data_IF_353173522347
#
_entry.id   IF_353173522347
#
_cell.length_a   1.000
_cell.length_b   1.000
_cell.length_c   1.000
_cell.angle_alpha   90.00
_cell.angle_beta   90.00
_cell.angle_gamma   90.00
#
_symmetry.space_group_name_H-M   'P 1'
#
loop_
_entity.id
_entity.type
_entity.pdbx_description
1 polymer ?
#
# COMPACT_ATOMS: atom_id res chain seq x y z
N UNK A 1 -50.78 -42.02 -16.08
CA UNK A 1 -50.11 -40.97 -17.63
C UNK A 1 -50.97 -39.98 -17.24
N UNK A 2 -50.33 -39.16 -16.94
CA UNK A 2 -50.63 -37.55 -17.07
C UNK A 2 -50.06 -36.62 -18.20
N UNK A 3 -50.94 -36.22 -18.85
CA UNK A 3 -50.60 -35.99 -20.15
C UNK A 3 -50.21 -33.73 -19.58
N UNK A 4 -49.31 -33.30 -19.83
CA UNK A 4 -48.87 -31.97 -20.23
C UNK A 4 -49.12 -31.48 -21.27
N UNK A 5 -50.14 -30.37 -21.61
CA UNK A 5 -49.97 -29.54 -22.79
C UNK A 5 -49.27 -28.58 -22.53
N UNK A 6 -48.67 -28.25 -23.84
CA UNK A 6 -47.82 -26.98 -24.27
C UNK A 6 -48.44 -25.93 -24.79
N UNK A 7 -48.10 -24.99 -24.19
CA UNK A 7 -48.78 -24.01 -24.20
C UNK A 7 -47.61 -22.73 -25.27
N UNK A 8 -47.98 -22.37 -26.52
CA UNK A 8 -46.95 -21.60 -27.10
C UNK A 8 -47.23 -20.35 -27.16
N UNK A 9 -46.88 -18.90 -26.89
CA UNK A 9 -47.34 -18.07 -27.00
C UNK A 9 -46.15 -17.06 -27.70
N UNK A 10 -46.96 -16.57 -29.10
CA UNK A 10 -46.18 -15.44 -29.81
C UNK A 10 -46.42 -14.32 -28.95
N UNK A 11 -45.49 -13.18 -28.89
CA UNK A 11 -45.18 -12.72 -30.33
C UNK A 11 -45.19 -11.37 -29.76
N UNK A 12 -43.84 -10.73 -29.75
CA UNK A 12 -43.91 -9.75 -30.19
C UNK A 12 -42.74 -8.41 -29.98
N UNK A 13 -42.67 -8.45 -31.79
CA UNK A 13 -41.89 -7.49 -32.42
C UNK A 13 -41.86 -6.16 -32.03
N UNK A 14 -40.84 -5.63 -31.11
CA UNK A 14 -40.26 -4.25 -31.09
C UNK A 14 -39.78 -3.50 -31.73
N UNK A 15 -40.46 -2.59 -32.52
CA UNK A 15 -39.52 -1.85 -33.70
C UNK A 15 -38.69 -0.62 -32.71
N UNK A 16 -37.60 -0.77 -33.49
CA UNK A 16 -36.61 0.29 -32.99
C UNK A 16 -36.92 1.82 -33.57
N UNK A 17 -36.54 2.46 -33.18
CA UNK A 17 -36.76 3.86 -34.51
C UNK A 17 -35.20 3.92 -34.46
N UNK A 18 -35.62 4.61 -35.33
CA UNK A 18 -34.48 5.17 -36.23
C UNK A 18 -33.39 6.81 -35.77
N UNK A 19 -32.13 6.51 -35.45
CA UNK A 19 -31.38 7.71 -34.49
C UNK A 19 -31.20 8.51 -35.88
N UNK A 20 -31.60 9.67 -35.95
CA UNK A 20 -30.87 10.43 -36.55
C UNK A 20 -29.73 10.99 -36.52
N UNK A 21 -28.67 10.67 -38.00
CA UNK A 21 -27.75 10.98 -38.03
C UNK A 21 -27.38 12.94 -38.10
N UNK A 22 -26.40 12.66 -36.70
CA UNK A 22 -26.18 14.95 -37.47
C UNK A 22 -24.76 14.62 -37.99
N UNK A 23 -24.59 16.11 -38.74
CA UNK A 23 -23.17 15.97 -39.26
C UNK A 23 -21.89 16.50 -38.28
N UNK A 24 -20.77 15.74 -38.22
CA UNK A 24 -19.70 16.48 -37.86
C UNK A 24 -19.10 18.20 -38.24
N UNK A 25 -19.13 19.07 -37.64
CA UNK A 25 -18.81 19.99 -37.80
C UNK A 25 -17.24 20.60 -37.17
N UNK A 26 -16.54 20.87 -38.21
CA UNK A 26 -15.33 21.01 -38.15
C UNK A 26 -14.32 20.69 -37.23
N UNK A 27 -12.81 20.50 -37.02
CA UNK A 27 -11.69 20.84 -36.34
C UNK A 27 -11.31 22.01 -36.79
N UNK A 28 -10.88 22.84 -36.05
CA UNK A 28 -10.08 23.84 -35.75
C UNK A 28 -8.86 23.48 -34.97
N UNK A 29 -7.39 23.42 -36.03
CA UNK A 29 -6.15 23.28 -35.25
C UNK A 29 -5.67 24.72 -34.89
N UNK A 30 -5.44 24.69 -33.92
CA UNK A 30 -4.33 25.82 -33.49
C UNK A 30 -3.25 25.06 -32.48
N UNK A 31 -2.17 24.98 -33.35
CA UNK A 31 -0.85 24.69 -32.32
C UNK A 31 -0.37 26.52 -31.89
N UNK A 32 0.89 25.30 -30.87
CA UNK A 32 0.64 26.47 -29.29
C UNK A 32 2.17 27.90 -29.62
N UNK A 33 1.89 28.72 -29.71
CA UNK A 33 2.86 29.61 -29.33
C UNK A 33 3.63 29.28 -27.87
N UNK A 34 4.88 29.30 -28.29
CA UNK A 34 6.33 29.56 -27.62
C UNK A 34 5.82 30.62 -27.37
N UNK A 35 6.53 31.15 -25.30
CA UNK A 35 7.43 31.99 -25.13
C UNK A 35 7.63 31.75 -23.80
N UNK A 36 8.96 31.12 -23.88
CA UNK A 36 10.52 31.08 -23.24
C UNK A 36 10.44 32.65 -22.48
N UNK A 37 10.24 32.72 -21.39
CA UNK A 37 10.71 34.12 -20.71
C UNK A 37 12.00 33.46 -19.59
N UNK A 38 12.68 33.66 -20.10
CA UNK A 38 13.75 33.74 -18.52
C UNK A 38 13.91 34.92 -17.63
N UNK A 39 14.73 34.63 -16.23
CA UNK A 39 14.99 36.04 -15.58
C UNK A 39 14.35 35.15 -13.82
N UNK A 40 14.88 34.93 -12.91
CA UNK A 40 16.02 35.80 -12.21
C UNK A 40 16.49 34.54 -11.24
N UNK A 41 17.95 34.30 -10.96
CA UNK A 41 18.32 33.95 -10.04
C UNK A 41 18.64 34.74 -8.56
N UNK A 42 17.85 34.42 -7.72
CA UNK A 42 18.31 35.00 -6.66
C UNK A 42 18.95 34.57 -5.77
N UNK A 43 20.21 34.97 -5.81
CA UNK A 43 21.19 35.03 -4.65
C UNK A 43 20.94 34.99 -3.14
N UNK A 44 20.45 33.90 -2.68
CA UNK A 44 19.85 34.01 -0.94
C UNK A 44 21.32 33.25 0.00
N UNK A 45 21.65 34.45 0.56
CA UNK A 45 22.69 34.01 1.70
C UNK A 45 22.69 33.01 2.08
N UNK A 46 24.20 32.38 2.58
CA UNK A 46 24.52 31.55 3.75
C UNK A 46 23.81 32.02 5.42
N UNK A 47 23.29 31.13 5.52
CA UNK A 47 23.14 31.40 6.99
C UNK A 47 24.19 31.15 7.66
N UNK A 48 24.65 31.97 8.86
CA UNK A 48 26.06 31.50 9.60
C UNK A 48 25.01 30.53 10.77
N UNK A 49 26.42 29.39 10.76
CA UNK A 49 26.60 28.45 11.92
C UNK A 49 26.59 29.25 12.92
N UNK A 50 25.99 29.01 14.28
CA UNK A 50 25.86 28.63 15.00
C UNK A 50 26.01 27.89 16.00
N UNK A 51 27.40 27.44 16.44
CA UNK A 51 27.50 26.30 17.57
C UNK A 51 27.21 26.24 18.63
N UNK A 52 25.60 25.06 18.14
CA UNK A 52 24.98 24.54 18.92
C UNK A 52 25.62 23.67 20.33
N UNK A 53 25.68 24.36 21.46
CA UNK A 53 26.32 23.85 22.76
C UNK A 53 25.20 22.64 23.07
N UNK A 54 26.45 21.45 22.86
CA UNK A 54 25.78 19.91 23.62
C UNK A 54 25.55 20.38 25.19
N UNK A 55 23.76 20.43 25.36
CA UNK A 55 23.83 20.39 26.50
C UNK A 55 23.02 18.59 26.61
N UNK A 56 24.10 18.27 27.36
CA UNK A 56 23.78 16.34 28.48
C UNK A 56 23.03 17.01 29.11
N UNK A 57 21.65 16.25 29.63
CA UNK A 57 20.95 16.25 30.82
C UNK A 57 21.09 14.62 31.05
N UNK A 58 21.82 14.26 31.75
CA UNK A 58 21.84 12.76 32.33
C UNK A 58 23.06 12.76 33.49
N UNK A 59 22.64 13.73 34.73
CA UNK A 59 22.94 13.58 35.59
C UNK A 59 21.84 14.04 36.78
N UNK A 60 21.64 12.72 37.56
CA UNK A 60 20.68 12.92 38.54
C UNK A 60 21.41 11.49 39.10
N UNK A 61 21.99 10.94 39.65
CA UNK A 61 22.37 10.95 41.39
C UNK A 61 21.54 10.33 42.37
N UNK A 62 22.18 9.67 42.79
CA UNK A 62 21.29 8.43 43.77
C UNK A 62 21.11 9.43 44.95
N UNK A 63 19.78 8.46 45.01
CA UNK A 63 19.55 8.79 46.31
C UNK A 63 18.51 7.59 47.41
N UNK A 64 19.30 6.87 48.40
CA UNK A 64 18.68 5.97 48.33
C UNK A 64 17.64 6.24 49.82
N UNK A 65 16.48 5.72 49.58
CA UNK A 65 15.51 5.33 51.16
C UNK A 65 15.33 4.19 51.00
N UNK A 66 15.74 4.46 52.38
CA UNK A 66 15.28 2.87 53.33
C UNK A 66 13.97 3.46 53.77
N UNK A 67 13.13 2.35 53.32
CA UNK A 67 12.18 1.69 54.60
C UNK A 67 11.65 0.52 54.12
N UNK A 68 11.97 -0.61 55.70
CA UNK A 68 11.16 -1.77 55.72
C UNK A 68 9.62 -2.20 55.95
N UNK A 69 9.27 -2.75 54.88
CA UNK A 69 7.38 -3.38 56.15
C UNK A 69 7.96 -5.69 55.32
N UNK A 70 7.99 -5.94 56.83
CA UNK A 70 7.51 -6.98 56.72
C UNK A 70 6.51 -8.23 56.11
N UNK A 71 6.31 -9.07 55.66
CA UNK A 71 5.85 -9.82 54.72
C UNK A 71 5.51 -11.29 55.13
N UNK A 72 6.00 -11.74 55.82
CA UNK A 72 6.09 -13.75 55.66
C UNK A 72 5.32 -14.16 54.85
N UNK A 73 5.66 -14.82 53.55
CA UNK A 73 4.13 -15.69 53.17
C UNK A 73 5.23 -17.17 52.95
N UNK A 74 5.77 -17.83 53.62
CA UNK A 74 6.25 -19.29 52.78
C UNK A 74 5.37 -20.20 51.90
N UNK A 75 6.18 -20.11 50.56
CA UNK A 75 6.13 -21.75 49.47
C UNK A 75 7.13 -21.83 49.55
N UNK A 76 7.40 -22.50 49.67
CA UNK A 76 7.38 -24.13 48.51
C UNK A 76 8.79 -24.08 47.99
N UNK A 77 10.05 -24.28 48.29
CA UNK A 77 11.34 -24.49 47.48
C UNK A 77 10.89 -25.75 46.64
N UNK A 78 11.57 -25.72 45.48
CA UNK A 78 12.05 -26.34 44.82
C UNK A 78 13.24 -26.45 43.92
N UNK A 79 14.05 -26.43 44.22
CA UNK A 79 15.59 -26.41 44.19
C UNK A 79 15.97 -26.76 42.86
N UNK A 80 16.19 -26.36 42.02
CA UNK A 80 16.52 -27.31 40.23
C UNK A 80 17.89 -26.41 39.98
N UNK A 81 19.32 -27.38 40.02
CA UNK A 81 20.60 -26.87 40.05
C UNK A 81 20.34 -26.81 38.53
N UNK A 82 20.85 -25.30 37.96
CA UNK A 82 20.96 -24.57 36.52
C UNK A 82 22.67 -25.04 36.76
N UNK A 83 23.29 -26.21 36.15
CA UNK A 83 24.13 -26.47 35.52
C UNK A 83 24.68 -25.17 34.30
N UNK A 84 26.01 -24.46 34.60
CA UNK A 84 26.64 -23.66 33.71
C UNK A 84 27.34 -24.05 33.01
N UNK A 85 26.85 -24.13 31.77
CA UNK A 85 27.04 -24.24 30.04
C UNK A 85 27.25 -22.81 29.50
N UNK A 86 28.56 -22.56 29.40
CA UNK A 86 29.58 -21.29 28.75
C UNK A 86 29.67 -22.08 27.39
N UNK A 87 28.93 -21.62 26.37
CA UNK A 87 29.58 -21.96 25.24
C UNK A 87 29.53 -20.40 24.36
N UNK A 88 30.24 -20.07 23.72
CA UNK A 88 30.85 -18.98 23.31
C UNK A 88 30.82 -19.30 21.98
N UNK A 89 29.02 -19.08 21.14
CA UNK A 89 29.33 -19.32 19.49
C UNK A 89 29.06 -18.23 19.00
N UNK A 90 30.18 -17.57 18.53
CA UNK A 90 30.54 -16.07 17.03
C UNK A 90 29.46 -16.69 16.50
N UNK A 91 28.07 -16.93 16.23
CA UNK A 91 27.67 -17.38 14.84
C UNK A 91 27.82 -15.23 14.58
N UNK A 92 28.53 -15.27 13.40
CA UNK A 92 28.57 -14.14 12.50
C UNK A 92 28.18 -14.98 11.01
N UNK A 93 26.14 -14.57 11.40
CA UNK A 93 26.07 -14.91 9.76
C UNK A 93 26.16 -14.22 9.17
N UNK A 94 26.31 -14.87 7.71
CA UNK A 94 26.63 -13.93 6.90
C UNK A 94 25.30 -13.37 6.42
N UNK A 95 25.12 -11.88 6.55
CA UNK A 95 23.73 -11.38 5.91
C UNK A 95 23.38 -11.27 4.37
N UNK A 96 24.24 -12.46 3.51
CA UNK A 96 24.03 -12.11 1.95
C UNK A 96 23.55 -13.13 1.75
N UNK A 97 22.36 -13.63 2.04
CA UNK A 97 21.34 -14.61 1.63
C UNK A 97 19.85 -13.95 1.70
N UNK A 98 19.81 -12.93 2.42
CA UNK A 98 18.39 -12.58 1.75
C UNK A 98 17.97 -11.36 0.54
N UNK A 99 19.12 -10.56 -0.42
CA UNK A 99 18.96 -9.97 -1.24
C UNK A 99 18.65 -10.81 -2.52
N UNK A 100 18.44 -12.33 -2.04
CA UNK A 100 18.38 -13.50 -3.78
C UNK A 100 17.01 -13.51 -3.33
N UNK A 101 16.58 -13.30 -2.75
CA UNK A 101 14.45 -13.79 -2.45
C UNK A 101 13.55 -12.56 -2.96
N UNK A 102 13.71 -11.57 -3.36
CA UNK A 102 13.18 -10.42 -3.97
C UNK A 102 14.01 -9.92 -5.11
N UNK A 103 14.09 -10.74 -5.88
CA UNK A 103 15.01 -10.42 -6.96
C UNK A 103 13.74 -10.89 -8.59
N UNK A 104 13.57 -11.91 -7.99
CA UNK A 104 12.67 -12.73 -9.02
C UNK A 104 11.27 -11.99 -9.46
N UNK A 105 11.65 -11.57 -11.17
CA UNK A 105 10.42 -11.29 -12.15
C UNK A 105 9.37 -10.75 -11.65
N UNK A 106 9.29 -8.99 -12.05
CA UNK A 106 8.21 -8.22 -12.31
C UNK A 106 8.00 -9.07 -13.27
N UNK A 107 6.22 -8.66 -13.30
CA UNK A 107 6.14 -9.64 -13.76
C UNK A 107 6.30 -8.10 -15.74
N UNK A 108 6.69 -8.59 -16.07
CA UNK A 108 6.89 -7.18 -16.78
C UNK A 108 5.41 -7.22 -18.32
N UNK A 109 4.74 -5.96 -18.00
CA UNK A 109 3.60 -5.70 -18.83
C UNK A 109 4.49 -5.61 -20.22
N UNK A 110 4.62 -6.73 -20.93
CA UNK A 110 4.94 -6.75 -22.21
C UNK A 110 3.42 -6.43 -22.84
N UNK A 111 3.43 -5.25 -23.73
CA UNK A 111 2.05 -5.00 -24.58
C UNK A 111 2.25 -5.83 -25.74
N UNK A 112 1.43 -7.18 -25.88
CA UNK A 112 1.51 -7.69 -27.46
C UNK A 112 1.03 -6.52 -28.30
N UNK A 113 1.79 -6.28 -28.92
CA UNK A 113 1.64 -5.66 -30.18
C UNK A 113 0.54 -6.80 -31.59
N UNK A 114 -0.48 -7.05 -30.97
CA UNK A 114 -1.47 -7.96 -32.31
C UNK A 114 -3.24 -7.12 -31.63
N UNK A 115 -3.65 -6.65 -32.50
CA UNK A 115 -5.16 -6.25 -33.05
C UNK A 115 -5.61 -7.39 -31.92
N UNK A 116 -6.02 -7.72 -30.89
CA UNK A 116 -6.69 -8.87 -30.09
C UNK A 116 -8.05 -9.07 -29.85
N UNK A 117 -8.45 -10.29 -30.51
CA UNK A 117 -9.45 -10.58 -30.58
C UNK A 117 -10.22 -11.52 -29.00
N UNK A 118 -10.16 -10.14 -27.85
CA UNK A 118 -10.13 -10.23 -26.81
C UNK A 118 -11.81 -11.79 -26.29
N UNK A 119 -11.18 -12.90 -26.26
CA UNK A 119 -12.46 -13.23 -25.47
C UNK A 119 -13.54 -13.06 -24.46
N UNK A 120 -14.68 -13.21 -24.79
CA UNK A 120 -15.55 -12.40 -24.06
C UNK A 120 -15.56 -12.42 -22.14
N UNK A 121 -14.77 -13.19 -21.65
CA UNK A 121 -14.70 -13.10 -20.03
C UNK A 121 -12.86 -12.91 -19.89
N UNK A 122 -12.36 -11.95 -20.24
CA UNK A 122 -10.85 -11.38 -19.83
C UNK A 122 -11.14 -10.34 -19.36
N UNK A 123 -10.67 -10.20 -17.89
CA UNK A 123 -10.84 -9.13 -16.55
C UNK A 123 -9.52 -8.05 -17.45
N UNK A 124 -10.19 -6.83 -17.70
CA UNK A 124 -9.00 -5.97 -18.35
C UNK A 124 -8.64 -4.76 -16.85
N UNK A 125 -7.47 -4.45 -16.74
CA UNK A 125 -7.06 -3.59 -16.05
C UNK A 125 -7.41 -2.19 -16.78
N UNK A 126 -7.86 -1.43 -15.97
CA UNK A 126 -8.81 0.13 -16.47
C UNK A 126 -7.32 0.99 -16.54
N UNK A 127 -6.02 0.86 -16.30
CA UNK A 127 -5.11 1.76 -16.06
C UNK A 127 -4.13 1.24 -17.07
N UNK A 128 -3.86 0.17 -17.78
CA UNK A 128 -3.35 -0.28 -18.87
C UNK A 128 -3.50 -2.06 -19.74
N UNK A 129 -3.29 -2.21 -20.40
CA UNK A 129 -3.11 -3.02 -21.34
C UNK A 129 -3.39 -4.41 -20.84
N UNK A 130 -3.02 -4.62 -19.39
CA UNK A 130 -2.97 -5.92 -18.66
C UNK A 130 -4.60 -6.32 -18.63
N UNK A 131 -4.78 -8.31 -19.45
CA UNK A 131 -5.81 -8.87 -19.09
C UNK A 131 -5.46 -10.01 -18.11
N UNK A 132 -6.51 -10.62 -17.90
CA UNK A 132 -6.95 -12.01 -16.95
C UNK A 132 -7.78 -12.22 -16.81
N UNK A 133 -7.94 -13.77 -16.78
CA UNK A 133 -9.07 -14.48 -16.52
C UNK A 133 -9.27 -14.41 -14.88
N UNK A 134 -8.24 -14.61 -14.22
CA UNK A 134 -8.08 -15.04 -13.17
C UNK A 134 -8.58 -13.75 -12.22
N UNK A 135 -9.74 -13.07 -11.54
CA UNK A 135 -9.84 -12.36 -10.81
C UNK A 135 -8.79 -12.29 -9.51
N UNK A 136 -8.40 -13.04 -9.05
CA UNK A 136 -6.83 -12.97 -7.99
C UNK A 136 -5.71 -12.04 -8.82
N UNK A 137 -5.32 -12.99 -9.95
CA UNK A 137 -4.09 -12.27 -10.62
C UNK A 137 -4.68 -10.67 -11.02
N UNK A 138 -5.67 -10.73 -11.66
CA UNK A 138 -5.91 -9.00 -11.37
C UNK A 138 -6.26 -8.05 -10.74
N UNK A 139 -6.76 -8.25 -9.43
CA UNK A 139 -6.99 -8.26 -7.92
C UNK A 139 -4.97 -7.94 -7.44
N UNK A 140 -4.44 -8.51 -7.85
CA UNK A 140 -2.85 -8.60 -7.22
C UNK A 140 -2.18 -7.78 -8.55
N UNK A 141 -2.41 -7.40 -9.48
CA UNK A 141 -1.92 -6.26 -10.87
C UNK A 141 -2.19 -5.28 -10.54
N UNK A 142 -3.55 -4.65 -10.24
CA UNK A 142 -4.18 -3.33 -9.53
C UNK A 142 -3.31 -3.31 -8.38
N UNK A 143 -2.92 -3.90 -7.45
CA UNK A 143 -2.54 -3.63 -5.97
C UNK A 143 -0.91 -3.60 -6.59
N UNK A 144 0.04 -3.98 -7.29
CA UNK A 144 1.42 -4.14 -7.51
C UNK A 144 1.66 -3.11 -8.78
N UNK A 145 1.18 -2.72 -9.22
CA UNK A 145 1.38 -1.93 -10.39
C UNK A 145 0.85 -0.74 -10.21
N UNK A 146 -0.56 -0.80 -9.58
CA UNK A 146 -1.34 0.65 -10.13
C UNK A 146 -1.43 1.15 -8.55
N UNK A 147 -1.15 0.72 -7.86
CA UNK A 147 -1.09 0.76 -6.20
C UNK A 147 -2.59 1.32 -5.54
N UNK A 148 -3.65 0.19 -6.15
CA UNK A 148 -4.98 0.16 -6.30
C UNK A 148 -5.58 -0.88 -5.96
N UNK A 149 -6.73 -0.67 -5.88
CA UNK A 149 -7.84 -1.65 -5.44
C UNK A 149 -9.32 -1.59 -6.40
N UNK A 150 -10.15 -2.62 -6.45
CA UNK A 150 -10.93 -2.68 -7.50
C UNK A 150 -12.01 -1.87 -7.39
N UNK A 151 -12.39 -1.40 -5.83
CA UNK A 151 -13.13 -0.13 -5.03
C UNK A 151 -12.88 1.38 -5.50
N UNK A 152 -11.40 1.31 -5.48
CA UNK A 152 -10.79 2.47 -5.54
C UNK A 152 -10.91 3.18 -7.15
N UNK A 153 -10.27 2.10 -7.95
CA UNK A 153 -10.82 2.04 -9.29
C UNK A 153 -11.54 2.51 -9.58
N UNK A 154 -13.10 2.25 -8.95
CA UNK A 154 -14.22 2.34 -9.35
C UNK A 154 -15.05 1.14 -10.29
N UNK A 155 -14.03 -0.12 -9.99
CA UNK A 155 -14.37 -1.07 -10.31
C UNK A 155 -15.47 -2.24 -9.59
N UNK A 156 -16.63 -2.66 -10.39
CA UNK A 156 -16.84 -3.93 -9.89
C UNK A 156 -16.76 -5.54 -9.94
N UNK A 157 -16.80 -6.28 -9.49
CA UNK A 157 -16.74 -7.62 -10.41
C UNK A 157 -18.14 -8.18 -10.21
N UNK A 158 -18.89 -8.25 -11.28
CA UNK A 158 -19.97 -9.13 -11.64
C UNK A 158 -19.87 -10.50 -12.21
N UNK A 159 -20.64 -11.63 -11.11
CA UNK A 159 -20.64 -12.68 -11.25
C UNK A 159 -21.68 -13.33 -12.26
N UNK A 160 -21.34 -14.08 -13.46
CA UNK A 160 -22.73 -15.02 -14.54
C UNK A 160 -24.00 -14.94 -13.46
N UNK A 161 -23.42 -15.50 -12.55
CA UNK A 161 -24.96 -15.64 -11.49
C UNK A 161 -25.51 -13.86 -10.59
N UNK A 162 -25.11 -13.49 -11.38
CA UNK A 162 -25.89 -11.90 -10.95
C UNK A 162 -25.38 -11.63 -9.59
N UNK A 163 -24.47 -12.43 -8.87
CA UNK A 163 -24.03 -11.25 -7.49
C UNK A 163 -22.65 -10.22 -7.64
N UNK A 164 -22.28 -9.26 -7.19
CA UNK A 164 -21.80 -8.22 -7.69
C UNK A 164 -20.80 -7.76 -5.89
N UNK A 165 -19.64 -8.15 -6.59
CA UNK A 165 -18.86 -7.93 -5.22
C UNK A 165 -17.73 -7.12 -5.34
N UNK A 166 -16.94 -6.66 -4.61
CA UNK A 166 -15.52 -5.61 -4.73
C UNK A 166 -14.15 -6.57 -4.88
N UNK A 167 -14.07 -8.37 -3.96
CA UNK A 167 -13.62 -8.96 -3.73
C UNK A 167 -14.00 -10.35 -4.32
N UNK A 168 -12.73 -10.91 -4.80
CA UNK A 168 -12.44 -12.73 -5.17
C UNK A 168 -13.34 -13.79 -3.62
N UNK A 169 -13.66 -12.71 -3.05
CA UNK A 169 -14.28 -13.88 -1.77
C UNK A 169 -15.80 -14.72 -2.70
N UNK A 170 -16.22 -14.24 -3.14
CA UNK A 170 -17.48 -15.00 -4.23
C UNK A 170 -17.42 -16.14 -4.61
N UNK A 171 -15.93 -15.95 -5.54
CA UNK A 171 -15.61 -17.41 -6.17
C UNK A 171 -14.93 -18.36 -6.07
N UNK A 172 -14.84 -18.48 -4.16
CA UNK A 172 -14.59 -19.36 -3.57
C UNK A 172 -16.40 -20.08 -3.37
N UNK A 173 -17.33 -19.46 -3.41
CA UNK A 173 -18.54 -19.64 -2.78
C UNK A 173 -19.61 -20.61 -4.22
N UNK A 174 -19.28 -19.99 -5.06
CA UNK A 174 -19.83 -19.80 -6.54
C UNK A 174 -19.43 -20.97 -7.85
N UNK A 175 -19.97 -21.85 -8.18
CA UNK A 175 -20.20 -22.97 -9.08
C UNK A 175 -19.78 -22.96 -10.72
N UNK A 176 -19.77 -21.51 -10.74
CA UNK A 176 -20.11 -21.04 -12.15
C UNK A 176 -19.17 -19.47 -11.93
N UNK A 177 -18.25 -19.41 -11.48
CA UNK A 177 -17.40 -18.15 -11.09
C UNK A 177 -17.04 -17.59 -12.51
N UNK A 178 -17.69 -16.94 -13.25
CA UNK A 178 -16.91 -15.83 -14.21
C UNK A 178 -17.81 -14.67 -14.10
N UNK A 179 -16.48 -13.91 -14.19
CA UNK A 179 -16.60 -12.17 -13.12
C UNK A 179 -16.28 -11.54 -14.74
N UNK A 180 -17.30 -10.26 -14.80
CA UNK A 180 -17.08 -9.40 -15.76
C UNK A 180 -16.78 -8.07 -14.87
N UNK A 181 -15.89 -7.56 -15.18
CA UNK A 181 -15.80 -5.86 -14.98
C UNK A 181 -16.71 -5.23 -15.39
N UNK A 182 -17.51 -4.19 -14.21
CA UNK A 182 -18.11 -3.14 -14.56
C UNK A 182 -17.58 -1.85 -14.15
N UNK A 183 -17.63 -0.87 -14.50
CA UNK A 183 -17.17 0.44 -13.87
C UNK A 183 -17.97 1.01 -13.71
N UNK A 184 -18.06 1.30 -12.62
CA UNK A 184 -19.04 2.23 -11.92
C UNK A 184 -18.70 3.65 -11.74
N UNK A 185 -18.94 4.73 -12.55
CA UNK A 185 -18.64 6.22 -12.66
C UNK A 185 -17.34 6.48 -13.46
N UNK A 186 -17.45 7.53 -14.07
CA UNK A 186 -16.23 7.80 -15.22
C UNK A 186 -15.17 8.66 -14.21
N UNK A 187 -15.09 8.15 -12.74
CA UNK A 187 -14.62 9.38 -12.09
C UNK A 187 -12.78 8.50 -11.91
N UNK A 188 -12.19 9.47 -11.91
CA UNK A 188 -10.64 9.69 -11.93
C UNK A 188 -10.49 8.23 -10.51
N UNK A 189 -9.44 7.33 -11.37
CA UNK A 189 -9.19 6.14 -10.14
C UNK A 189 -8.23 6.89 -8.91
N UNK A 190 -8.84 6.18 -8.00
CA UNK A 190 -7.88 6.98 -6.67
C UNK A 190 -7.37 5.96 -6.47
N UNK A 191 -5.94 6.07 -6.11
CA UNK A 191 -4.97 5.41 -5.87
C UNK A 191 -4.82 5.44 -4.24
N UNK A 192 -4.46 4.00 -4.06
CA UNK A 192 -4.42 3.99 -2.22
C UNK A 192 -3.03 5.32 -2.25
N UNK A 193 -2.70 5.42 -1.10
CA UNK A 193 -1.39 7.10 -0.76
C UNK A 193 -0.38 5.78 -0.89
N UNK A 194 0.43 5.95 -1.85
CA UNK A 194 1.46 5.23 -1.44
C UNK A 194 2.34 6.21 -0.51
N UNK A 195 3.13 5.22 0.27
CA UNK A 195 4.37 5.70 0.47
C UNK A 195 5.36 6.83 -0.49
N UNK A 196 5.94 7.57 0.53
CA UNK A 196 7.06 8.24 -0.50
C UNK A 196 8.45 7.02 -0.38
N UNK A 197 9.21 7.67 -2.01
CA UNK A 197 10.22 6.75 -2.46
C UNK A 197 11.23 7.16 -1.07
N UNK A 198 11.95 5.66 -0.71
CA UNK A 198 13.02 6.18 -0.15
C UNK A 198 14.33 6.73 -0.35
N UNK A 199 14.47 8.02 1.00
CA UNK A 199 15.47 8.95 0.35
C UNK A 199 17.11 8.47 0.12
N UNK A 200 17.57 7.48 0.19
CA UNK A 200 18.15 6.43 0.10
C UNK A 200 18.58 6.12 -0.90
N UNK A 201 17.56 5.01 -1.47
CA UNK A 201 17.07 4.41 -2.12
C UNK A 201 15.95 4.21 -3.08
N UNK A 202 15.76 3.68 -4.31
CA UNK A 202 14.65 3.49 -5.19
C UNK A 202 13.28 2.69 -5.08
N UNK A 203 13.63 2.67 -3.84
CA UNK A 203 12.17 1.23 -3.22
C UNK A 203 10.95 2.52 -2.77
N UNK A 204 10.03 1.47 -2.89
CA UNK A 204 8.72 2.05 -2.47
C UNK A 204 8.10 1.50 -1.10
N UNK A 205 8.40 1.68 -0.22
CA UNK A 205 7.39 0.83 1.09
C UNK A 205 6.43 0.73 0.72
N UNK A 206 5.54 -0.57 0.90
CA UNK A 206 4.36 -0.46 1.12
C UNK A 206 3.07 0.56 2.27
N UNK A 207 3.87 0.45 3.36
CA UNK A 207 3.09 1.04 4.25
C UNK A 207 4.11 2.52 5.76
N UNK A 208 4.11 2.84 5.87
CA UNK A 208 4.90 4.22 6.97
C UNK A 208 5.62 3.47 7.72
N UNK A 209 5.10 2.29 8.39
CA UNK A 209 5.38 1.21 9.05
C UNK A 209 6.78 0.96 8.39
N UNK A 210 6.30 -0.04 7.13
CA UNK A 210 7.39 -0.80 6.74
C UNK A 210 8.93 0.62 5.51
N UNK A 211 8.35 1.60 6.34
CA UNK A 211 9.31 2.68 5.54
C UNK A 211 10.46 3.12 6.34
N UNK A 212 9.95 3.22 8.17
CA UNK A 212 10.59 2.84 8.68
C UNK A 212 11.57 1.56 8.96
N UNK A 213 10.92 0.51 9.14
CA UNK A 213 11.57 -0.68 8.74
C UNK A 213 12.79 -0.39 7.91
N UNK A 214 12.17 -0.49 6.75
CA UNK A 214 13.05 -0.66 5.52
C UNK A 214 14.38 -0.22 5.64
N UNK A 215 14.48 1.68 6.35
CA UNK A 215 15.55 2.32 6.51
C UNK A 215 16.23 1.79 7.50
N UNK A 216 15.44 1.46 8.35
CA UNK A 216 16.25 0.39 9.89
C UNK A 216 16.91 -0.73 9.40
N UNK A 217 16.53 -1.72 8.52
CA UNK A 217 16.68 -2.96 8.28
C UNK A 217 18.01 -2.60 6.61
N UNK A 218 17.73 -2.10 5.90
CA UNK A 218 18.87 -1.80 4.79
C UNK A 218 20.05 -0.88 4.78
N UNK A 219 19.68 0.36 5.65
CA UNK A 219 20.32 1.46 5.51
C UNK A 219 21.00 1.77 6.72
N UNK A 220 20.95 0.96 7.46
CA UNK A 220 20.95 1.40 9.15
C UNK A 220 21.23 2.32 9.78
N UNK A 221 19.83 3.25 9.20
CA UNK A 221 19.76 4.49 9.52
C UNK A 221 18.15 4.91 10.17
N UNK A 222 17.96 5.78 11.24
CA UNK A 222 16.69 5.84 11.74
C UNK A 222 15.81 7.24 10.71
N UNK A 223 14.82 7.38 11.39
CA UNK A 223 13.65 8.31 10.79
C UNK A 223 14.20 10.05 10.64
N UNK A 224 14.80 9.98 11.62
CA UNK A 224 15.38 11.65 12.69
C UNK A 224 16.43 11.79 12.01
N UNK A 225 17.83 10.40 11.56
CA UNK A 225 18.62 10.82 10.95
C UNK A 225 18.99 11.50 9.60
N UNK A 226 17.40 11.00 8.91
CA UNK A 226 17.02 11.59 7.60
C UNK A 226 16.10 12.27 7.71
N UNK A 227 15.98 13.38 8.93
CA UNK A 227 15.15 14.32 9.15
C UNK A 227 13.43 14.05 8.83
N UNK A 228 13.04 12.72 9.11
CA UNK A 228 12.00 12.44 8.69
C UNK A 228 11.07 12.10 10.20
N UNK A 229 9.34 12.05 10.43
CA UNK A 229 10.03 11.72 11.63
C UNK A 229 7.95 11.13 11.00
N UNK A 230 7.27 10.11 12.10
CA UNK A 230 5.92 9.74 11.89
C UNK A 230 4.93 10.20 12.68
N UNK A 231 3.73 10.72 11.90
CA UNK A 231 2.69 11.40 12.70
C UNK A 231 1.69 9.83 12.61
N UNK A 232 1.46 10.09 13.98
CA UNK A 232 -0.20 9.29 13.95
C UNK A 232 -1.35 10.28 13.59
N UNK A 233 -2.86 9.95 13.46
CA UNK A 233 -3.97 10.53 13.24
C UNK A 233 -4.39 11.05 14.77
N UNK A 234 -3.65 10.83 15.65
CA UNK A 234 -3.83 11.58 17.37
C UNK A 234 -3.25 12.13 17.30
N UNK A 235 -2.36 12.99 16.19
CA UNK A 235 -1.44 13.52 16.86
C UNK A 235 -0.05 13.50 17.59
N UNK A 236 0.43 12.06 17.57
CA UNK A 236 1.34 11.90 18.27
C UNK A 236 2.37 11.44 17.16
N UNK A 237 3.40 11.88 18.06
CA UNK A 237 5.13 11.70 16.83
C UNK A 237 6.06 10.84 17.60
N UNK A 238 6.27 9.92 15.89
CA UNK A 238 7.58 9.10 16.65
C UNK A 238 8.32 9.23 15.86
N UNK A 239 9.73 8.99 16.66
CA UNK A 239 10.73 9.24 16.23
C UNK A 239 11.87 7.84 16.13
N UNK A 240 11.81 7.09 16.91
CA UNK A 240 11.87 5.68 16.76
C UNK A 240 10.87 4.86 16.42
N UNK A 241 10.90 3.60 15.88
CA UNK A 241 10.37 2.49 15.55
C UNK A 241 9.17 1.41 16.65
N UNK A 242 10.63 1.27 17.95
CA UNK A 242 9.38 0.83 19.12
C UNK A 242 8.51 1.54 19.57
N UNK A 243 8.53 3.06 19.97
CA UNK A 243 7.82 3.70 20.06
C UNK A 243 6.23 3.29 19.66
N UNK A 244 6.61 3.58 18.14
CA UNK A 244 5.17 3.27 17.24
C UNK A 244 4.64 1.69 17.87
N UNK A 245 5.46 0.93 18.09
CA UNK A 245 5.09 -0.59 18.46
C UNK A 245 3.99 -0.54 19.71
N UNK A 246 4.51 0.60 20.80
CA UNK A 246 3.84 0.60 22.15
C UNK A 246 2.42 1.72 21.56
N UNK A 247 2.53 2.56 20.93
CA UNK A 247 1.54 3.41 21.23
C UNK A 247 0.32 2.46 19.61
N UNK A 248 0.65 2.01 18.71
CA UNK A 248 -0.44 1.26 17.79
C UNK A 248 -1.44 0.12 18.53
N UNK A 249 -0.40 -0.17 19.51
CA UNK A 249 -1.76 -1.41 20.60
C UNK A 249 -2.55 0.08 20.91
N UNK A 250 -2.42 1.04 21.33
CA UNK A 250 -3.24 1.85 22.13
C UNK A 250 -3.94 2.98 21.38
N UNK A 251 -3.74 3.36 20.01
CA UNK A 251 -4.50 4.06 19.26
C UNK A 251 -5.38 3.39 17.77
N UNK A 252 -5.60 1.88 18.02
CA UNK A 252 -5.92 1.22 16.80
C UNK A 252 -5.11 1.37 15.19
N UNK A 253 -3.91 2.09 15.62
CA UNK A 253 -2.77 2.06 14.19
C UNK A 253 -3.51 2.69 13.18
N UNK A 254 -4.68 3.21 12.98
CA UNK A 254 -5.38 3.45 11.73
C UNK A 254 -4.81 4.58 10.82
N UNK A 255 -4.00 5.57 11.20
CA UNK A 255 -3.57 6.69 10.12
C UNK A 255 -2.50 7.00 10.63
N UNK A 256 -1.18 6.27 9.83
CA UNK A 256 -0.03 7.36 10.23
C UNK A 256 0.94 7.92 9.04
N UNK A 257 0.89 8.90 8.50
CA UNK A 257 2.14 10.09 7.96
C UNK A 257 3.46 10.50 7.68
N UNK A 258 4.22 9.99 7.00
CA UNK A 258 5.31 10.71 7.03
C UNK A 258 5.28 12.04 6.93
N UNK A 259 5.87 12.71 8.00
CA UNK A 259 6.50 14.63 7.59
C UNK A 259 7.90 14.38 7.67
N UNK A 260 8.48 15.87 7.26
CA UNK A 260 9.78 16.19 7.48
C UNK A 260 10.00 17.09 8.69
N UNK A 261 10.98 17.22 9.37
CA UNK A 261 11.45 17.52 10.90
C UNK A 261 11.14 19.41 10.30
N UNK A 262 10.87 19.94 10.60
CA UNK A 262 10.49 21.49 10.32
C UNK A 262 9.58 21.87 9.05
N UNK A 263 8.96 20.86 8.97
CA UNK A 263 7.77 22.00 7.86
C UNK A 263 6.04 21.36 8.60
N UNK A 264 6.51 22.23 9.75
CA UNK A 264 4.92 22.39 10.59
C UNK A 264 4.39 23.24 9.60
#
# INVERSE_FOLDING_TARGET
LQSCSTAMSAGDSISRPKENEEPLDDFISMSPDNEISNVSATILKEPKEEPLGILNPYSSENEADDNAKEGMSQHGEASFALDSFGSETDHSFPNHLLDLIFTERRPSCRAPNNEKYWEKNELECPECNYGSRSVVAWESHLKVKHSTKPTLAGCLLRCDCGHESYSNTHSNHCKIANFTIIRKGDGTIRRTKMTPQCVLCKVHPKTTRGYAEHLYRHHKTSLTANGIFLKCGCGFHYIILNDYKKHDKKCDGRNFSLNKLGEE
#
